data_IF_510457750437
#
_entry.id   IF_510457750437
#
_cell.length_a   1.000
_cell.length_b   1.000
_cell.length_c   1.000
_cell.angle_alpha   90.00
_cell.angle_beta   90.00
_cell.angle_gamma   90.00
#
_symmetry.space_group_name_H-M   'P 1'
#
loop_
_entity.id
_entity.type
_entity.pdbx_description
1 polymer ?
#
# COMPACT_ATOMS: atom_id res chain seq x y z
N UNK A 1 4.62 -58.21 -1.44
CA UNK A 1 4.77 -56.55 -1.98
C UNK A 1 3.54 -55.91 -2.07
N UNK A 2 2.39 -56.08 -2.07
CA UNK A 2 1.37 -55.11 -2.26
C UNK A 2 1.28 -54.21 -0.38
N UNK A 3 1.65 -54.75 0.40
CA UNK A 3 1.77 -53.99 1.76
C UNK A 3 2.85 -52.89 1.94
N UNK A 4 3.63 -52.80 0.89
CA UNK A 4 4.90 -52.31 1.07
C UNK A 4 3.65 -50.77 -0.09
N UNK A 5 4.05 -51.28 -0.99
CA UNK A 5 2.76 -50.08 -1.41
C UNK A 5 1.89 -49.52 -1.17
N UNK A 6 1.38 -49.80 -0.19
CA UNK A 6 -0.07 -49.36 0.67
C UNK A 6 0.87 -48.59 1.67
N UNK A 7 1.73 -48.56 2.56
CA UNK A 7 2.33 -47.71 3.09
C UNK A 7 3.26 -46.75 2.42
N UNK A 8 3.76 -46.83 1.03
CA UNK A 8 4.08 -45.72 0.33
C UNK A 8 3.04 -44.33 -0.04
N UNK A 9 1.99 -45.15 -0.48
CA UNK A 9 0.74 -44.61 -0.45
C UNK A 9 0.45 -43.31 0.55
N UNK A 10 -0.27 -44.15 1.59
CA UNK A 10 -0.98 -43.79 2.57
C UNK A 10 0.80 -42.52 3.11
N UNK A 11 1.59 -42.47 3.35
CA UNK A 11 2.78 -42.19 3.54
C UNK A 11 2.41 -40.50 2.54
N UNK A 12 2.66 -40.52 0.92
CA UNK A 12 2.56 -39.51 0.39
C UNK A 12 1.39 -38.39 0.25
N UNK A 13 0.10 -39.40 1.29
CA UNK A 13 -1.16 -38.78 1.54
C UNK A 13 -1.11 -37.65 2.57
N UNK A 14 -0.31 -38.06 3.88
CA UNK A 14 -0.20 -37.66 4.91
C UNK A 14 0.80 -36.38 4.77
N UNK A 15 1.75 -36.52 3.65
CA UNK A 15 2.45 -35.35 3.17
C UNK A 15 1.95 -34.12 3.01
N UNK A 16 1.04 -34.74 2.16
CA UNK A 16 -0.09 -33.43 1.14
C UNK A 16 -1.03 -32.17 1.90
N UNK A 17 -1.40 -33.27 3.03
CA UNK A 17 -2.53 -32.43 4.52
C UNK A 17 -1.87 -31.12 5.21
N UNK A 18 -0.20 -31.18 5.29
CA UNK A 18 0.59 -29.99 5.95
C UNK A 18 0.91 -28.64 4.86
N UNK A 19 0.33 -28.24 3.53
CA UNK A 19 -0.24 -27.11 3.39
C UNK A 19 -0.45 -26.07 3.96
N UNK A 20 -0.06 -25.44 5.30
CA UNK A 20 -0.50 -24.32 5.81
C UNK A 20 -0.84 -23.66 4.87
N UNK A 21 -2.05 -22.88 4.57
CA UNK A 21 -2.42 -21.71 3.77
C UNK A 21 -2.15 -20.55 4.89
N UNK A 22 -0.71 -20.36 4.49
CA UNK A 22 -0.03 -18.98 5.28
C UNK A 22 -1.29 -17.78 4.46
N UNK A 23 -1.85 -17.82 6.21
CA UNK A 23 -3.17 -16.35 5.62
C UNK A 23 -2.73 -14.84 5.07
N UNK A 24 -2.60 -14.57 4.15
CA UNK A 24 -1.53 -13.42 4.10
C UNK A 24 -2.08 -11.78 5.20
N UNK A 25 -1.31 -11.75 5.85
CA UNK A 25 -1.66 -10.90 6.89
C UNK A 25 -1.25 -9.53 6.59
N UNK A 26 -2.38 -8.82 6.71
CA UNK A 26 -1.72 -6.85 6.18
C UNK A 26 -0.37 -6.51 7.02
N UNK A 27 0.29 -5.71 6.67
CA UNK A 27 1.78 -5.59 7.28
C UNK A 27 1.11 -4.00 8.45
N UNK A 28 1.60 -4.52 9.54
CA UNK A 28 1.63 -3.45 10.63
C UNK A 28 2.85 -2.20 10.34
N UNK A 29 2.74 -1.29 11.03
CA UNK A 29 3.60 -0.24 11.22
C UNK A 29 4.80 -1.12 12.37
N UNK A 30 6.03 -0.79 11.87
CA UNK A 30 6.76 -0.90 12.88
C UNK A 30 7.99 0.39 12.87
N UNK A 31 9.02 0.37 13.35
CA UNK A 31 10.26 1.42 13.34
C UNK A 31 11.10 0.95 12.23
N UNK A 32 11.32 0.35 11.91
CA UNK A 32 12.53 -0.85 10.86
C UNK A 32 11.82 0.25 9.19
N UNK A 33 10.48 0.32 9.17
CA UNK A 33 10.05 0.78 7.86
C UNK A 33 10.28 2.15 7.47
N UNK A 34 10.73 2.34 6.19
CA UNK A 34 11.46 3.92 5.76
C UNK A 34 10.00 4.06 5.40
N UNK A 35 10.55 5.82 5.42
CA UNK A 35 9.13 6.63 4.82
C UNK A 35 8.70 6.57 3.68
N UNK A 36 9.45 5.95 2.34
CA UNK A 36 9.46 5.67 0.94
C UNK A 36 8.59 4.35 1.06
N UNK A 37 8.98 3.86 2.23
CA UNK A 37 8.44 2.01 1.85
C UNK A 37 6.90 2.41 2.68
N UNK A 38 6.52 2.90 3.91
CA UNK A 38 5.35 3.62 4.02
C UNK A 38 4.29 3.55 2.49
N UNK A 39 4.74 4.66 1.85
CA UNK A 39 3.75 4.95 0.39
C UNK A 39 4.04 3.78 -0.52
N UNK A 40 5.04 3.10 -0.15
CA UNK A 40 5.46 2.02 -1.81
C UNK A 40 3.60 0.79 -0.75
N UNK A 41 4.20 1.03 0.23
CA UNK A 41 3.00 -0.34 0.91
C UNK A 41 1.57 -0.08 0.82
N UNK A 42 1.32 1.19 0.69
CA UNK A 42 -0.33 1.73 1.09
C UNK A 42 -0.53 1.78 -0.61
N UNK A 43 0.41 2.14 -1.92
CA UNK A 43 0.03 2.35 -3.14
C UNK A 43 0.15 0.64 -3.69
N UNK A 44 1.15 -0.02 -3.32
CA UNK A 44 0.65 -1.60 -3.73
C UNK A 44 0.09 -2.29 -3.44
N UNK A 45 -0.78 -1.92 -1.70
CA UNK A 45 -1.94 -2.38 -1.28
C UNK A 45 -3.18 -1.91 -1.76
N UNK A 46 -3.12 -0.59 -2.72
CA UNK A 46 -4.49 0.36 -3.53
C UNK A 46 -4.30 -0.28 -4.65
N UNK A 47 -3.30 -0.63 -5.07
CA UNK A 47 -3.24 -1.16 -6.69
C UNK A 47 -3.94 -2.94 -6.47
N UNK A 48 -3.53 -3.50 -5.78
CA UNK A 48 -3.94 -4.57 -5.70
C UNK A 48 -5.03 -4.87 -4.31
N UNK A 49 -5.90 -4.02 -4.41
CA UNK A 49 -7.10 -3.92 -3.28
C UNK A 49 -7.43 -4.98 -2.55
N UNK A 50 -8.13 -6.20 -3.80
CA UNK A 50 -8.92 -7.25 -3.06
C UNK A 50 -8.51 -8.50 -3.16
N UNK A 51 -6.42 -8.16 -3.16
CA UNK A 51 -5.81 -9.53 -3.82
C UNK A 51 -5.81 -10.32 -2.42
N UNK A 52 -6.03 -10.30 -0.67
CA UNK A 52 -6.26 -10.68 0.05
C UNK A 52 -7.57 -11.52 0.65
N UNK A 53 -8.69 -10.52 0.62
CA UNK A 53 -9.79 -9.78 0.52
C UNK A 53 -10.07 -8.27 0.27
N UNK A 54 -11.77 -8.58 -0.25
CA UNK A 54 -12.23 -7.47 -0.12
C UNK A 54 -11.85 -5.98 0.40
N UNK A 55 -11.47 -4.89 -0.43
CA UNK A 55 -11.05 -3.87 0.36
C UNK A 55 -9.60 -4.41 1.25
N UNK A 56 -8.78 -5.66 1.14
CA UNK A 56 -7.72 -5.58 1.72
C UNK A 56 -6.18 -4.29 2.07
N UNK A 57 -6.53 -3.96 0.57
CA UNK A 57 -5.65 -2.85 -0.01
C UNK A 57 -6.05 -1.88 0.77
N UNK A 58 -7.34 -1.27 0.89
CA UNK A 58 -7.68 0.30 1.43
C UNK A 58 -7.56 0.03 3.28
N UNK A 59 -7.59 -1.33 3.76
CA UNK A 59 -7.41 -1.65 5.41
C UNK A 59 -5.78 -1.70 5.27
N UNK A 60 -5.30 -2.04 4.63
CA UNK A 60 -3.41 -1.98 4.44
C UNK A 60 -3.01 -0.63 4.19
N UNK A 61 -3.53 0.47 3.56
CA UNK A 61 -3.99 1.95 3.58
C UNK A 61 -3.76 2.84 4.84
N UNK A 62 -4.97 2.22 5.38
CA UNK A 62 -6.06 2.74 6.98
C UNK A 62 -4.61 2.36 7.97
N UNK A 63 -4.11 1.01 7.99
CA UNK A 63 -3.05 0.50 8.72
C UNK A 63 -1.69 1.81 8.95
N UNK A 64 -0.79 2.19 7.86
CA UNK A 64 -0.46 3.09 7.94
C UNK A 64 -1.22 4.74 7.97
N UNK A 65 -1.88 4.74 8.19
CA UNK A 65 -2.36 6.19 8.91
C UNK A 65 -1.83 6.58 10.14
N UNK A 66 -1.62 7.96 10.13
CA UNK A 66 -1.22 8.76 11.22
C UNK A 66 -2.48 8.68 12.36
N UNK A 67 -2.28 8.47 13.45
CA UNK A 67 -3.30 8.50 14.26
C UNK A 67 -4.30 9.94 14.19
N UNK A 68 -3.95 10.87 14.17
CA UNK A 68 -4.60 12.64 13.46
C UNK A 68 -5.20 12.43 12.15
N UNK A 69 -4.83 11.73 11.22
CA UNK A 69 -5.16 11.41 10.34
C UNK A 69 -6.27 10.35 10.33
N UNK A 70 -6.42 9.90 11.56
CA UNK A 70 -7.60 8.68 11.49
C UNK A 70 -8.49 9.12 12.02
N UNK A 71 -8.61 10.35 12.86
CA UNK A 71 -9.59 10.92 13.78
C UNK A 71 -10.61 11.96 12.63
N UNK A 72 -9.54 12.62 11.85
CA UNK A 72 -10.34 13.25 10.32
C UNK A 72 -11.18 12.06 9.54
N UNK A 73 -10.43 11.04 8.88
CA UNK A 73 -11.32 10.46 8.01
C UNK A 73 -11.49 8.72 8.38
N UNK A 74 -11.48 8.70 9.23
CA UNK A 74 -12.22 7.53 10.03
C UNK A 74 -13.48 7.98 10.64
N UNK A 75 -14.45 6.69 10.89
CA UNK A 75 -13.47 5.39 11.22
C UNK A 75 -13.84 4.82 9.72
N UNK A 76 -12.46 3.30 9.59
CA UNK A 76 -12.46 2.00 8.32
C UNK A 76 -13.64 2.40 7.65
N UNK A 77 -14.91 2.30 7.99
CA UNK A 77 -15.72 2.62 6.65
C UNK A 77 -16.35 4.07 6.41
N UNK A 78 -15.72 4.67 7.37
CA UNK A 78 -15.55 6.12 6.27
C UNK A 78 -14.64 6.25 5.42
N UNK A 79 -13.69 5.43 5.82
CA UNK A 79 -12.17 5.83 4.89
C UNK A 79 -12.41 5.00 3.92
N UNK A 80 -13.00 3.63 3.87
CA UNK A 80 -13.21 2.64 2.62
C UNK A 80 -13.99 3.61 1.37
N UNK A 81 -15.23 4.46 2.30
CA UNK A 81 -16.15 5.37 1.34
C UNK A 81 -15.49 6.27 0.82
N UNK A 82 -14.50 6.97 1.29
CA UNK A 82 -13.50 8.30 1.00
C UNK A 82 -13.09 7.84 -0.32
N UNK A 83 -11.89 6.65 -0.13
CA UNK A 83 -11.21 5.91 -0.99
C UNK A 83 -11.93 5.72 -2.44
N UNK A 84 -13.26 5.16 -2.03
CA UNK A 84 -13.83 4.81 -3.55
C UNK A 84 -14.40 5.96 -3.97
N UNK A 85 -14.77 7.79 -3.45
CA UNK A 85 -15.25 8.51 -3.90
C UNK A 85 -14.52 9.00 -5.07
N UNK A 86 -15.19 10.36 -5.82
CA UNK A 86 -14.42 10.66 -6.68
C UNK A 86 -13.08 10.69 -7.06
N UNK A 87 -12.34 11.46 -4.82
CA UNK A 87 -10.89 12.15 -5.32
C UNK A 87 -10.15 10.94 -5.10
N UNK A 88 -10.46 9.92 -5.20
CA UNK A 88 -9.77 9.07 -4.65
C UNK A 88 -9.59 7.65 -5.65
N UNK A 89 -10.86 7.44 -5.93
CA UNK A 89 -11.51 5.89 -6.32
C UNK A 89 -10.46 5.57 -7.81
N UNK A 90 -9.59 6.59 -8.87
CA UNK A 90 -8.39 6.61 -9.73
C UNK A 90 -7.09 5.57 -8.63
N UNK A 91 -6.94 5.66 -7.39
CA UNK A 91 -5.78 4.92 -6.81
C UNK A 91 -6.15 3.53 -7.07
N UNK A 92 -7.50 3.06 -6.97
CA UNK A 92 -8.00 1.54 -6.65
C UNK A 92 -7.77 0.68 -7.94
N UNK A 93 -7.18 -0.15 -8.30
CA UNK A 93 -6.52 -0.99 -8.96
C UNK A 93 -5.89 -0.22 -9.92
N UNK A 94 -5.18 0.54 -9.97
CA UNK A 94 -4.20 1.62 -10.72
C UNK A 94 -3.58 1.00 -11.79
N UNK A 95 -2.62 1.02 -12.51
CA UNK A 95 -1.91 0.36 -13.19
C UNK A 95 -0.61 0.18 -12.96
N UNK A 96 0.22 1.42 -12.68
CA UNK A 96 1.66 1.69 -12.17
C UNK A 96 1.50 3.28 -11.55
N UNK A 97 2.75 2.73 -10.36
CA UNK A 97 3.07 4.48 -9.85
C UNK A 97 4.50 4.85 -10.01
N UNK A 98 4.49 6.26 -9.70
CA UNK A 98 6.24 6.72 -9.87
C UNK A 98 5.71 7.34 -8.43
N UNK A 99 7.22 7.09 -7.32
CA UNK A 99 7.18 7.60 -6.17
C UNK A 99 8.68 8.60 -6.01
N UNK A 100 8.52 9.98 -6.03
CA UNK A 100 9.67 11.13 -5.93
C UNK A 100 9.78 11.82 -4.62
N UNK A 101 10.62 11.47 -3.90
CA UNK A 101 10.85 12.16 -2.93
C UNK A 101 11.27 13.32 -3.48
N UNK A 102 10.35 15.04 -2.19
CA UNK A 102 10.68 16.44 -2.50
C UNK A 102 11.42 16.58 -1.62
N UNK A 103 11.10 16.44 -0.54
CA UNK A 103 12.07 16.73 0.45
C UNK A 103 11.94 15.90 1.83
N UNK A 104 12.76 15.86 3.05
CA UNK A 104 12.70 15.42 4.17
C UNK A 104 13.53 16.47 5.44
N UNK A 105 12.91 15.66 6.46
CA UNK A 105 13.76 16.05 7.71
C UNK A 105 14.06 15.22 8.86
N UNK A 106 14.16 15.16 10.03
CA UNK A 106 14.19 14.32 10.92
C UNK A 106 13.11 13.18 11.05
N UNK A 107 11.68 13.93 11.55
CA UNK A 107 10.78 13.30 11.87
C UNK A 107 9.28 13.70 10.39
N UNK A 108 9.84 14.11 9.41
CA UNK A 108 8.54 14.21 8.15
C UNK A 108 9.47 14.06 6.81
N UNK A 109 8.64 13.43 6.00
CA UNK A 109 8.79 13.29 4.13
C UNK A 109 8.40 13.49 3.73
N UNK A 110 7.99 13.98 2.49
CA UNK A 110 7.07 14.49 1.67
C UNK A 110 7.90 13.57 0.33
N UNK A 111 6.69 13.42 -0.87
CA UNK A 111 6.64 12.66 -1.96
C UNK A 111 5.63 13.43 -2.62
N UNK A 112 6.37 13.36 -4.18
CA UNK A 112 4.86 13.18 -5.29
C UNK A 112 5.16 12.24 -5.67
N UNK A 113 3.17 11.32 -6.04
CA UNK A 113 3.06 10.24 -6.35
C UNK A 113 2.45 10.58 -7.55
N UNK A 114 2.81 10.09 -9.15
CA UNK A 114 2.00 10.13 -10.42
C UNK A 114 1.83 8.24 -10.28
N UNK A 115 0.30 8.36 -10.51
CA UNK A 115 -0.06 7.10 -10.67
C UNK A 115 -0.41 7.19 -12.09
N UNK A 116 -0.57 5.89 -12.89
CA UNK A 116 -1.65 5.71 -13.91
C UNK A 116 -3.37 4.98 -13.83
N UNK A 117 -3.91 5.44 -13.89
CA UNK A 117 -5.09 4.25 -13.46
C UNK A 117 -5.19 3.51 -14.73
N UNK A 118 -7.06 2.98 -14.07
CA UNK A 118 -7.04 2.01 -14.98
C UNK A 118 -7.45 2.59 -16.32
N UNK A 119 -8.10 3.80 -16.52
CA UNK A 119 -8.42 4.65 -17.54
C UNK A 119 -7.43 4.82 -18.90
N UNK A 120 -6.37 4.52 -18.06
CA UNK A 120 -5.01 4.94 -19.11
C UNK A 120 -4.39 6.47 -18.62
N UNK A 121 -5.25 7.21 -17.24
CA UNK A 121 -4.90 8.46 -17.01
C UNK A 121 -4.22 8.82 -16.27
N UNK A 122 -3.11 9.74 -16.19
CA UNK A 122 -2.38 10.19 -15.04
C UNK A 122 -2.53 11.08 -14.09
N UNK A 123 -2.41 10.70 -12.79
CA UNK A 123 -2.97 11.91 -11.50
C UNK A 123 -1.88 11.86 -10.71
N UNK A 124 -1.82 12.69 -10.28
CA UNK A 124 -0.48 13.19 -9.22
C UNK A 124 -1.07 13.72 -8.44
N UNK A 125 -0.15 13.81 -7.02
CA UNK A 125 -0.38 13.77 -5.48
C UNK A 125 0.69 14.06 -4.69
N UNK A 126 0.25 14.90 -3.74
CA UNK A 126 1.38 15.08 -2.85
C UNK A 126 0.96 14.12 -1.51
N UNK A 127 2.51 13.68 -0.86
CA UNK A 127 2.02 12.59 0.11
C UNK A 127 3.03 13.15 1.29
N UNK A 128 2.72 13.34 2.45
CA UNK A 128 3.05 13.45 3.61
C UNK A 128 3.02 11.98 4.47
N UNK A 129 4.24 11.75 5.18
CA UNK A 129 4.50 10.87 6.02
C UNK A 129 5.46 11.42 7.52
N UNK A 130 5.04 11.20 8.49
CA UNK A 130 5.39 11.83 9.69
C UNK A 130 5.77 10.78 11.01
N UNK A 131 7.45 11.05 11.66
CA UNK A 131 7.08 9.56 12.57
C UNK A 131 6.41 10.19 13.93
N UNK A 132 5.86 9.13 13.82
CA UNK A 132 5.00 8.84 15.77
C UNK A 132 6.46 9.12 16.53
N UNK A 133 5.89 10.40 17.23
CA UNK A 133 6.53 10.45 18.76
C UNK A 133 6.05 10.14 19.99
N UNK A 134 4.56 9.91 20.10
CA UNK A 134 4.30 9.59 21.57
C UNK A 134 4.59 8.06 21.34
N UNK A 135 4.66 7.58 23.05
CA UNK A 135 5.01 6.80 23.38
C UNK A 135 3.66 5.55 23.53
N UNK A 136 4.10 4.40 22.77
CA UNK A 136 3.35 3.26 22.79
C UNK A 136 3.65 2.55 21.45
N UNK A 137 2.66 1.42 20.78
CA UNK A 137 2.61 0.86 19.89
C UNK A 137 3.46 1.20 18.53
N UNK A 138 2.99 2.58 18.25
CA UNK A 138 3.63 2.75 17.07
C UNK A 138 4.94 3.94 17.17
N UNK A 139 5.07 3.73 17.98
CA UNK A 139 6.47 5.04 18.48
C UNK A 139 7.29 4.60 17.71
N UNK A 140 8.12 6.36 16.90
CA UNK A 140 9.31 5.97 16.05
C UNK A 140 8.66 5.23 14.71
N UNK A 141 7.14 4.73 14.59
CA UNK A 141 6.58 4.32 13.29
C UNK A 141 6.19 5.86 11.84
N UNK A 142 6.55 5.51 10.88
CA UNK A 142 6.42 6.32 9.68
C UNK A 142 4.82 6.25 9.65
N UNK A 143 4.04 7.23 9.34
CA UNK A 143 2.69 7.29 8.84
C UNK A 143 2.59 8.26 8.86
N UNK A 144 1.38 8.03 7.40
CA UNK A 144 0.72 8.99 6.54
C UNK A 144 0.17 10.20 7.43
N UNK A 145 0.22 11.20 6.92
CA UNK A 145 -0.32 12.55 7.80
C UNK A 145 -0.87 13.29 6.46
N UNK A 146 -0.68 12.82 5.48
CA UNK A 146 -1.43 13.81 4.46
C UNK A 146 -1.58 13.34 3.18
N UNK A 147 -2.64 13.53 2.08
CA UNK A 147 -2.39 13.01 1.01
C UNK A 147 -3.39 13.61 0.44
N UNK A 148 -2.61 14.86 -0.87
CA UNK A 148 -3.50 15.78 -1.57
C UNK A 148 -4.92 15.25 -2.07
N UNK A 149 -6.37 15.85 -2.81
CA UNK A 149 -6.31 16.11 -3.83
C UNK A 149 -6.18 15.70 -5.42
N UNK A 150 -6.51 15.40 -6.31
CA UNK A 150 -5.35 14.98 -7.20
C UNK A 150 -5.14 16.22 -8.31
N UNK A 151 -4.55 16.37 -8.86
CA UNK A 151 -3.40 17.64 -9.06
C UNK A 151 -3.42 17.40 -10.74
N UNK A 152 -3.49 17.99 -11.02
CA UNK A 152 -3.36 18.03 -12.93
C UNK A 152 -1.76 18.01 -13.11
N UNK A 153 -2.06 17.06 -14.34
CA UNK A 153 -0.60 16.32 -14.34
C UNK A 153 -0.37 17.17 -15.74
N UNK A 154 0.47 18.50 -16.11
CA UNK A 154 0.40 19.21 -17.30
C UNK A 154 1.59 18.24 -18.42
N UNK A 155 1.29 18.02 -19.03
CA UNK A 155 2.29 17.20 -20.38
C UNK A 155 3.20 17.48 -20.75
N UNK A 156 4.19 18.61 -19.92
CA UNK A 156 5.01 18.74 -20.32
C UNK A 156 6.43 18.42 -19.27
N UNK A 157 5.77 17.36 -18.20
CA UNK A 157 6.73 16.34 -17.37
C UNK A 157 6.72 15.21 -17.72
N UNK A 158 5.65 14.51 -18.37
CA UNK A 158 5.75 13.03 -19.10
C UNK A 158 7.01 12.84 -20.45
N UNK A 159 7.35 14.02 -20.87
CA UNK A 159 8.32 13.77 -21.68
C UNK A 159 9.93 13.69 -21.47
N UNK A 160 9.78 13.71 -19.95
CA UNK A 160 11.34 14.24 -19.50
C UNK A 160 11.70 12.79 -18.98
N UNK A 161 10.47 11.44 -18.92
CA UNK A 161 10.77 10.14 -18.06
C UNK A 161 11.13 9.00 -19.85
N UNK A 162 10.85 9.62 -21.00
CA UNK A 162 11.00 8.81 -22.08
C UNK A 162 12.37 8.53 -23.04
N UNK A 163 12.73 9.49 -22.67
CA UNK A 163 14.49 10.24 -23.36
C UNK A 163 15.36 9.26 -22.75
N UNK A 164 15.52 8.45 -22.11
CA UNK A 164 16.81 7.94 -21.22
C UNK A 164 16.73 6.23 -21.53
N UNK A 165 16.66 5.96 -22.64
CA UNK A 165 16.68 4.60 -23.42
C UNK A 165 17.51 4.32 -24.73
N UNK A 166 18.63 5.26 -24.64
CA UNK A 166 19.66 4.92 -25.61
C UNK A 166 20.77 4.63 -25.47
#
# INVERSE_FOLDING_TARGET
MIKKIQIISNALFIFFIFITIAKAELLKPNSDIKPDRVIEIQLSGLQNNDLVYKDSGIEQTWNFAHPNNKKVTGPLDKFKRMIKGDSYQMMINHLSHTITKLGSGENWAQFEVILLDKDKIYHKFNWQVEKYETDGPLKDCWLTTMVSSPIPVSYTHLRAHETTCH
#
